data_IF_137022662340
#
_entry.id   IF_137022662340
#
_cell.length_a   1.000
_cell.length_b   1.000
_cell.length_c   1.000
_cell.angle_alpha   90.00
_cell.angle_beta   90.00
_cell.angle_gamma   90.00
#
_symmetry.space_group_name_H-M   'P 1'
#
loop_
_entity.id
_entity.type
_entity.pdbx_description
1 polymer ?
#
# COMPACT_ATOMS: atom_id res chain seq x y z
N UNK A 1 -22.50 -4.30 -1.28
CA UNK A 1 -21.44 -4.39 -1.39
C UNK A 1 -21.01 -3.91 -2.62
N UNK A 2 -20.59 -2.32 -2.95
CA UNK A 2 -20.18 -1.74 -3.95
C UNK A 2 -19.72 -2.01 -4.94
N UNK A 3 -20.00 -2.22 -6.40
CA UNK A 3 -19.30 -2.68 -7.88
C UNK A 3 -17.91 -1.93 -7.51
N UNK A 4 -17.50 -0.97 -7.04
CA UNK A 4 -16.54 -0.20 -7.08
C UNK A 4 -15.00 -0.64 -6.22
N UNK A 5 -15.92 -1.19 -5.10
CA UNK A 5 -14.79 -1.96 -4.01
C UNK A 5 -14.79 -3.01 -4.73
N UNK A 6 -15.45 -3.55 -5.22
CA UNK A 6 -15.27 -5.61 -5.96
C UNK A 6 -14.23 -5.23 -7.04
N UNK A 7 -13.92 -4.42 -7.80
CA UNK A 7 -12.84 -3.97 -8.68
C UNK A 7 -11.98 -3.30 -8.47
N UNK A 8 -11.47 -2.77 -6.75
CA UNK A 8 -10.24 -2.39 -6.08
C UNK A 8 -9.62 -3.41 -5.67
N UNK A 9 -10.27 -4.33 -5.12
CA UNK A 9 -10.18 -5.74 -4.43
C UNK A 9 -9.43 -6.68 -6.03
N UNK A 10 -10.16 -6.45 -6.64
CA UNK A 10 -9.41 -7.72 -8.24
C UNK A 10 -8.38 -7.35 -8.65
N UNK A 11 -8.37 -6.27 -8.37
CA UNK A 11 -6.90 -5.68 -9.07
C UNK A 11 -5.59 -6.02 -8.19
N UNK A 12 -5.87 -5.55 -6.99
CA UNK A 12 -5.06 -5.73 -6.06
C UNK A 12 -4.33 -6.92 -5.57
N UNK A 13 -5.21 -8.24 -6.03
CA UNK A 13 -5.14 -9.68 -6.17
C UNK A 13 -4.48 -10.18 -7.15
N UNK A 14 -4.80 -9.59 -8.32
CA UNK A 14 -3.87 -9.64 -9.62
C UNK A 14 -2.23 -9.00 -9.73
N UNK A 15 -2.73 -7.98 -8.70
CA UNK A 15 -1.33 -7.29 -8.95
C UNK A 15 0.03 -8.55 -8.00
N UNK A 16 -0.60 -8.59 -7.32
CA UNK A 16 0.48 -9.61 -6.35
C UNK A 16 0.48 -11.14 -6.79
N UNK A 17 -0.08 -11.79 -7.70
CA UNK A 17 0.29 -12.77 -8.30
C UNK A 17 0.96 -12.03 -9.71
N UNK A 18 0.92 -10.94 -10.18
CA UNK A 18 1.97 -11.05 -11.54
C UNK A 18 3.37 -10.99 -11.54
N UNK A 19 3.66 -11.00 -10.04
CA UNK A 19 5.35 -11.80 -10.12
C UNK A 19 5.82 -12.57 -9.64
N UNK A 20 4.79 -13.57 -9.34
CA UNK A 20 4.90 -14.52 -8.69
C UNK A 20 5.60 -15.68 -9.67
N UNK A 21 6.05 -16.92 -8.85
CA UNK A 21 6.39 -17.78 -9.69
C UNK A 21 5.53 -18.77 -10.10
N UNK A 22 5.42 -19.33 -11.03
CA UNK A 22 4.23 -20.43 -11.31
C UNK A 22 3.29 -21.01 -10.21
N UNK A 23 4.97 -22.01 -10.39
CA UNK A 23 4.48 -22.97 -8.97
C UNK A 23 4.06 -22.69 -7.66
N UNK A 24 4.58 -21.30 -7.37
CA UNK A 24 3.76 -20.97 -5.94
C UNK A 24 2.63 -20.06 -6.38
N UNK A 25 1.99 -19.64 -7.34
CA UNK A 25 0.71 -19.10 -7.88
C UNK A 25 -0.19 -20.22 -7.68
N UNK A 26 0.34 -21.26 -8.22
CA UNK A 26 -0.09 -22.85 -8.10
C UNK A 26 -0.68 -23.13 -6.73
N UNK A 27 0.37 -23.20 -6.27
CA UNK A 27 0.12 -23.69 -4.92
C UNK A 27 -0.59 -22.63 -3.87
N UNK A 28 -0.73 -21.52 -3.96
CA UNK A 28 -1.25 -20.60 -3.23
C UNK A 28 -2.73 -20.47 -3.39
N UNK A 29 -2.94 -20.64 -5.14
CA UNK A 29 -4.53 -20.70 -5.71
C UNK A 29 -4.93 -22.13 -5.32
N UNK A 30 -4.64 -23.57 -4.88
CA UNK A 30 -4.89 -24.63 -4.53
C UNK A 30 -5.10 -24.41 -2.90
N UNK A 31 -4.15 -23.63 -1.84
CA UNK A 31 -4.24 -23.48 -0.77
C UNK A 31 -6.12 -22.30 -0.50
N UNK A 32 -5.28 -21.63 -1.15
CA UNK A 32 -6.94 -20.42 -1.20
C UNK A 32 -8.42 -21.00 -1.17
N UNK A 33 -8.47 -22.37 -2.25
CA UNK A 33 -9.39 -22.91 -2.61
C UNK A 33 -9.59 -23.62 -1.56
N UNK A 34 -8.68 -24.53 -0.74
CA UNK A 34 -9.17 -25.50 0.39
C UNK A 34 -9.40 -24.72 1.53
N UNK A 35 -9.03 -23.48 2.01
CA UNK A 35 -9.49 -22.98 3.20
C UNK A 35 -11.12 -22.40 3.02
N UNK A 36 -11.24 -22.25 1.79
CA UNK A 36 -13.20 -21.66 1.31
C UNK A 36 -13.31 -20.46 1.90
N UNK A 37 -14.24 -20.54 2.90
CA UNK A 37 -14.93 -19.27 3.84
C UNK A 37 -13.87 -19.62 5.31
N UNK A 38 -13.12 -20.12 5.52
CA UNK A 38 -12.59 -20.25 6.86
C UNK A 38 -11.47 -18.92 6.60
N UNK A 39 -11.82 -18.14 7.36
CA UNK A 39 -11.12 -16.76 7.46
C UNK A 39 -9.54 -16.98 8.42
N UNK A 40 -9.67 -17.92 8.96
CA UNK A 40 -8.58 -18.11 9.87
C UNK A 40 -7.23 -18.89 9.00
N UNK A 41 -7.63 -20.16 8.55
CA UNK A 41 -6.71 -20.59 7.49
C UNK A 41 -6.59 -19.42 6.09
N UNK A 42 -7.59 -18.58 5.50
CA UNK A 42 -7.05 -17.43 4.40
C UNK A 42 -5.56 -16.50 5.32
N UNK A 43 -5.98 -16.12 6.26
CA UNK A 43 -5.36 -15.04 6.98
C UNK A 43 -3.85 -15.93 7.01
N UNK A 44 -4.17 -17.07 7.46
CA UNK A 44 -2.71 -17.58 8.05
C UNK A 44 -1.71 -17.66 6.65
N UNK A 45 -2.98 -17.84 5.48
CA UNK A 45 -1.79 -18.35 4.56
C UNK A 45 -1.47 -17.05 3.48
N UNK A 46 -2.05 -16.13 3.42
CA UNK A 46 -1.64 -14.38 3.61
C UNK A 46 -0.78 -14.51 3.95
N UNK A 47 -0.48 -14.68 5.51
CA UNK A 47 0.88 -14.13 5.83
C UNK A 47 2.05 -14.92 5.53
N UNK A 48 2.14 -16.60 5.17
CA UNK A 48 2.83 -16.64 4.75
C UNK A 48 3.09 -17.23 3.16
N UNK A 49 2.46 -16.34 2.63
CA UNK A 49 2.77 -15.29 1.33
C UNK A 49 3.56 -14.12 1.30
N UNK A 50 3.01 -13.21 2.24
CA UNK A 50 3.74 -11.98 2.80
C UNK A 50 5.29 -11.97 2.83
N UNK A 51 5.20 -13.12 4.23
CA UNK A 51 6.81 -13.26 4.56
C UNK A 51 7.47 -13.86 3.20
N UNK A 52 7.59 -14.08 2.02
CA UNK A 52 7.57 -15.29 0.69
C UNK A 52 7.95 -13.75 0.07
N UNK A 53 7.95 -12.60 -0.13
CA UNK A 53 7.77 -11.37 -0.94
C UNK A 53 9.41 -10.50 -0.62
N UNK A 54 9.92 -9.90 -1.36
CA UNK A 54 11.45 -9.41 -1.21
C UNK A 54 10.95 -7.93 -2.39
N UNK A 55 11.83 -7.37 -2.12
CA UNK A 55 11.83 -6.24 -2.75
C UNK A 55 13.27 -6.33 -3.76
N UNK A 56 13.51 -6.02 -5.36
CA UNK A 56 14.28 -5.59 -6.05
C UNK A 56 14.99 -4.78 -5.42
N UNK A 57 14.99 -4.09 -5.15
CA UNK A 57 15.55 -2.20 -4.55
C UNK A 57 15.41 -2.27 -3.24
N UNK A 58 16.33 -1.71 -2.33
CA UNK A 58 16.14 -1.11 -1.23
C UNK A 58 15.04 0.17 -1.20
N UNK A 59 14.58 -0.13 0.07
CA UNK A 59 13.32 1.37 0.42
C UNK A 59 13.71 2.19 -0.04
N UNK A 60 14.88 2.74 0.18
CA UNK A 60 14.89 3.88 -0.35
C UNK A 60 15.09 4.31 -2.02
N UNK A 61 15.41 3.43 -2.67
CA UNK A 61 14.75 3.59 -3.98
C UNK A 61 13.82 3.32 -4.55
N UNK A 62 12.94 2.96 -3.88
CA UNK A 62 11.51 3.10 -4.23
C UNK A 62 10.51 3.83 -3.96
N UNK A 63 10.30 4.75 -5.10
CA UNK A 63 9.40 6.21 -5.48
C UNK A 63 7.85 5.64 -4.68
N UNK A 64 7.93 4.91 -3.84
CA UNK A 64 6.48 5.25 -3.34
C UNK A 64 6.19 5.79 -1.57
N UNK A 65 5.63 7.07 -1.61
CA UNK A 65 5.05 7.80 -0.59
C UNK A 65 3.86 8.64 -1.10
N UNK A 66 3.70 9.78 0.10
CA UNK A 66 2.47 10.45 -0.55
C UNK A 66 2.92 11.74 -1.35
N UNK A 67 2.50 12.42 -1.86
CA UNK A 67 2.56 13.82 -2.55
C UNK A 67 1.40 14.61 -1.63
N UNK A 68 1.65 15.84 -1.34
CA UNK A 68 0.54 17.12 -0.96
C UNK A 68 0.39 18.06 -1.98
N UNK A 69 -0.54 17.98 -2.85
CA UNK A 69 -0.89 19.18 -3.35
C UNK A 69 -1.58 21.08 -2.03
N UNK A 70 -0.33 21.12 -2.25
CA UNK A 70 -0.04 22.74 -1.41
C UNK A 70 -1.34 23.77 -1.49
N UNK A 71 -2.03 23.63 -2.71
CA UNK A 71 -2.83 24.61 -3.43
C UNK A 71 -4.28 24.26 -2.03
N UNK A 72 -4.29 23.23 -2.50
CA UNK A 72 -5.73 22.21 -1.62
C UNK A 72 -5.51 21.78 -0.26
N UNK A 73 -4.29 21.54 0.14
CA UNK A 73 -4.22 21.49 1.38
C UNK A 73 -4.57 22.47 2.44
N UNK A 74 -5.66 22.32 3.63
CA UNK A 74 -5.90 23.29 4.61
C UNK A 74 -4.72 23.37 5.99
N UNK A 75 -3.82 22.69 5.97
CA UNK A 75 -3.25 22.07 6.87
C UNK A 75 -3.80 21.76 8.00
N UNK A 76 -4.95 21.33 7.99
CA UNK A 76 -5.44 20.26 9.18
C UNK A 76 -4.61 19.75 10.36
N UNK A 77 -3.57 18.99 9.75
CA UNK A 77 -2.92 18.47 10.70
C UNK A 77 -3.56 17.09 10.57
N UNK A 78 -4.63 16.41 10.15
CA UNK A 78 -5.16 15.37 10.00
C UNK A 78 -4.09 14.08 9.43
N UNK A 79 -3.44 14.19 8.73
CA UNK A 79 -2.44 13.36 8.39
C UNK A 79 -0.86 13.36 9.04
N UNK A 80 -0.53 14.39 9.61
CA UNK A 80 0.23 13.95 10.38
C UNK A 80 -0.05 13.27 11.68
N UNK A 81 -1.43 13.71 12.47
CA UNK A 81 -1.71 12.76 13.46
C UNK A 81 -2.10 11.26 13.21
N UNK A 82 -2.31 11.14 12.33
CA UNK A 82 -3.06 9.72 11.54
C UNK A 82 -1.88 9.14 11.08
N UNK A 83 -1.02 9.20 10.80
CA UNK A 83 0.72 8.57 10.48
C UNK A 83 1.39 8.30 11.45
N UNK A 84 1.39 7.25 12.56
CA UNK A 84 2.32 6.88 13.18
C UNK A 84 4.23 6.45 13.00
N UNK A 85 4.35 6.53 11.44
CA UNK A 85 5.81 6.30 10.84
C UNK A 85 6.41 8.01 10.80
N UNK A 86 5.63 9.23 11.33
CA UNK A 86 6.50 10.24 10.57
C UNK A 86 7.18 11.19 9.62
N UNK A 87 5.83 10.40 8.42
CA UNK A 87 6.29 10.61 7.21
C UNK A 87 6.41 12.33 7.25
N UNK A 88 5.18 12.29 7.74
CA UNK A 88 4.76 14.14 7.56
C UNK A 88 5.14 15.14 9.10
N UNK A 89 5.64 16.71 8.87
CA UNK A 89 5.93 17.12 9.60
C UNK A 89 5.09 18.82 9.37
N UNK A 90 5.27 19.27 10.24
CA UNK A 90 4.77 21.10 10.37
C UNK A 90 6.13 21.66 10.31
N UNK A 91 6.07 22.93 8.95
CA UNK A 91 6.88 23.63 9.05
C UNK A 91 6.62 24.98 10.05
N UNK A 92 7.26 25.54 10.07
CA UNK A 92 7.23 27.51 10.80
C UNK A 92 5.93 27.91 10.68
N UNK A 93 5.85 27.67 9.08
CA UNK A 93 4.81 28.80 8.34
C UNK A 93 3.59 27.94 8.81
N UNK A 94 3.14 26.50 9.36
CA UNK A 94 2.02 26.01 9.64
C UNK A 94 1.56 25.06 8.34
N UNK A 95 2.81 25.03 6.95
CA UNK A 95 2.64 24.33 6.21
C UNK A 95 3.09 22.83 6.55
N UNK A 96 2.21 21.89 6.44
CA UNK A 96 2.09 20.38 5.92
C UNK A 96 3.24 19.99 4.96
N UNK A 97 4.39 19.28 5.41
CA UNK A 97 5.05 18.73 3.88
C UNK A 97 5.37 17.29 4.40
N UNK A 98 5.76 16.79 3.54
CA UNK A 98 6.80 15.19 3.28
C UNK A 98 7.80 15.02 3.81
N UNK A 99 7.90 15.26 4.92
CA UNK A 99 9.44 15.47 5.70
C UNK A 99 10.16 13.62 5.73
N UNK A 100 9.20 12.81 5.58
CA UNK A 100 10.46 11.51 5.67
C UNK A 100 9.51 10.19 4.89
N UNK A 101 9.86 10.75 3.66
CA UNK A 101 8.61 9.72 2.00
C UNK A 101 9.33 8.07 2.29
N UNK A 102 10.05 7.73 2.86
CA UNK A 102 10.80 6.48 3.06
C UNK A 102 10.51 6.16 4.19
N UNK A 103 9.98 6.68 5.26
CA UNK A 103 9.26 5.69 6.36
C UNK A 103 7.65 5.75 6.36
N UNK A 104 7.16 6.12 5.07
CA UNK A 104 5.57 5.62 4.21
C UNK A 104 5.81 4.06 4.09
N UNK A 105 5.21 3.10 4.61
CA UNK A 105 4.88 1.92 4.68
C UNK A 105 4.60 1.64 3.03
N UNK A 106 5.08 0.55 2.13
CA UNK A 106 4.81 -0.10 0.81
C UNK A 106 3.12 -0.19 0.39
N UNK A 107 2.55 0.31 -0.03
CA UNK A 107 1.26 -0.21 -0.61
C UNK A 107 0.31 0.61 0.80
N UNK A 108 0.63 1.60 1.32
CA UNK A 108 -0.49 2.27 2.75
C UNK A 108 -0.96 3.38 2.00
N UNK A 109 -1.72 3.47 1.95
CA UNK A 109 -2.94 4.65 1.25
C UNK A 109 -4.04 5.19 2.54
N UNK A 110 -3.68 4.80 3.57
CA UNK A 110 -4.52 5.61 4.75
C UNK A 110 -4.64 6.77 4.56
N UNK A 111 -3.76 7.20 4.75
CA UNK A 111 -3.78 8.46 4.54
C UNK A 111 -4.37 9.49 3.87
N UNK A 112 -4.32 9.17 2.69
CA UNK A 112 -5.22 9.88 1.28
C UNK A 112 -6.86 9.52 1.73
N UNK A 113 -7.48 8.39 1.92
CA UNK A 113 -8.67 8.51 1.76
C UNK A 113 -8.63 9.59 3.61
N UNK A 114 -8.30 9.74 4.01
CA UNK A 114 -8.53 10.71 5.58
C UNK A 114 -8.22 12.02 4.95
N UNK A 115 -7.67 12.30 4.12
CA UNK A 115 -7.32 14.04 3.94
C UNK A 115 -9.35 14.35 3.26
N UNK A 116 -9.83 15.32 4.34
CA UNK A 116 -11.07 15.78 3.75
C UNK A 116 -10.72 17.10 2.28
N UNK A 117 -9.98 17.60 2.52
CA UNK A 117 -9.53 18.04 1.12
C UNK A 117 -9.31 17.25 -0.31
N UNK A 118 -8.69 16.20 0.13
CA UNK A 118 -8.52 15.02 -1.05
C UNK A 118 -7.28 15.82 -1.37
N UNK A 119 -6.31 16.57 -1.23
CA UNK A 119 -4.99 16.94 -0.87
C UNK A 119 -3.62 16.10 -1.23
N UNK A 120 -4.02 14.82 -1.09
CA UNK A 120 -3.05 13.96 -0.43
C UNK A 120 -3.22 13.13 -1.50
N UNK A 121 -1.88 12.21 -1.93
CA UNK A 121 -1.84 11.75 -3.43
C UNK A 121 -0.42 10.66 -3.62
N UNK A 122 -0.98 9.14 -4.32
CA UNK A 122 0.10 8.36 -4.43
C UNK A 122 0.25 7.98 -5.70
N UNK A 123 1.83 7.13 -5.76
CA UNK A 123 1.93 6.48 -7.36
C UNK A 123 1.31 5.88 -7.84
N UNK A 124 1.37 4.96 -8.60
CA UNK A 124 0.15 3.98 -9.02
C UNK A 124 0.98 2.90 -8.59
N UNK A 125 -0.12 1.93 -8.20
CA UNK A 125 0.21 0.83 -7.48
C UNK A 125 1.03 -0.02 -8.44
N UNK A 126 0.91 -0.43 -9.93
CA UNK A 126 1.40 -1.00 -10.97
C UNK A 126 2.69 -0.42 -11.05
N UNK A 127 3.07 1.40 -10.36
CA UNK A 127 4.69 1.39 -10.88
C UNK A 127 5.52 0.54 -9.48
N UNK A 128 5.02 0.33 -8.21
CA UNK A 128 5.63 -0.52 -7.04
C UNK A 128 5.84 -2.03 -7.73
N UNK A 129 4.57 -2.46 -8.35
CA UNK A 129 4.55 -3.88 -8.49
C UNK A 129 6.23 -4.44 -9.22
N UNK A 130 6.18 -3.65 -9.97
CA UNK A 130 8.18 -4.19 -10.67
C UNK A 130 8.70 -4.48 -9.74
N UNK A 131 9.07 -4.24 -8.42
CA UNK A 131 9.59 -4.16 -7.63
C UNK A 131 9.71 -5.21 -6.43
N UNK A 132 8.38 -6.02 -7.12
CA UNK A 132 8.18 -6.85 -5.91
C UNK A 132 8.45 -8.21 -6.75
N UNK A 133 8.87 -9.16 -5.82
CA UNK A 133 9.60 -10.63 -6.78
C UNK A 133 9.22 -11.76 -5.06
N UNK A 134 8.89 -12.77 -5.21
CA UNK A 134 8.81 -13.62 -4.51
C UNK A 134 9.91 -14.74 -4.31
N UNK A 135 10.10 -15.40 -3.28
CA UNK A 135 11.11 -16.94 -2.68
C UNK A 135 10.11 -17.53 -2.58
#
# INVERSE_FOLDING_TARGET
MSEGKKKSMKVAAWAMMANMPLKLKAEITLKMLLAGSDERKRRELMHSVSERRRLTLPRNQIKWHPSIDQKACKQCKVCLNFCPKGVYSEKADGSIVVANPYECVMLCTGCEGRCPEGAISFPDKKDFQKYVYYV
#
